data_IF_629088225656
#
_entry.id   IF_629088225656
#
_cell.length_a   1.000
_cell.length_b   1.000
_cell.length_c   1.000
_cell.angle_alpha   90.00
_cell.angle_beta   90.00
_cell.angle_gamma   90.00
#
_symmetry.space_group_name_H-M   'P 1'
#
loop_
_entity.id
_entity.type
_entity.pdbx_description
1 polymer ?
#
# COMPACT_ATOMS: atom_id res chain seq x y z
N UNK A 1 2.67 -23.58 8.97
CA UNK A 1 2.61 -22.33 8.17
C UNK A 1 4.06 -22.33 7.55
N UNK A 2 4.37 -22.52 6.34
CA UNK A 2 5.57 -21.85 5.85
C UNK A 2 5.91 -20.44 5.11
N UNK A 3 6.64 -19.84 5.94
CA UNK A 3 7.06 -18.76 5.93
C UNK A 3 7.66 -18.41 4.78
N UNK A 4 6.72 -17.10 4.15
CA UNK A 4 7.62 -16.56 3.05
C UNK A 4 9.00 -15.91 3.16
N UNK A 5 9.41 -16.39 4.18
CA UNK A 5 11.04 -16.14 3.93
C UNK A 5 11.78 -16.82 3.67
N UNK A 6 11.18 -17.99 3.00
CA UNK A 6 11.99 -19.32 2.25
C UNK A 6 11.54 -19.38 0.56
N UNK A 7 10.82 -18.24 0.53
CA UNK A 7 10.62 -18.28 -1.24
C UNK A 7 11.33 -17.31 -1.92
N UNK A 8 12.43 -17.55 -2.42
CA UNK A 8 13.83 -16.68 -3.41
C UNK A 8 12.92 -16.74 -4.85
N UNK A 9 12.88 -15.34 -5.59
CA UNK A 9 12.10 -15.60 -6.81
C UNK A 9 13.28 -14.49 -7.50
N UNK A 10 14.13 -15.49 -8.58
CA UNK A 10 14.91 -14.92 -9.41
C UNK A 10 14.54 -14.54 -10.32
N UNK A 11 13.08 -13.53 -11.00
CA UNK A 11 13.04 -13.41 -12.18
C UNK A 11 13.63 -11.92 -12.65
N UNK A 12 14.87 -12.79 -13.61
CA UNK A 12 15.80 -11.98 -14.46
C UNK A 12 15.20 -11.68 -15.18
N UNK A 13 13.96 -11.52 -15.90
CA UNK A 13 13.49 -11.47 -17.20
C UNK A 13 12.61 -10.69 -17.03
N UNK A 14 12.60 -9.51 -17.29
CA UNK A 14 11.64 -8.56 -17.40
C UNK A 14 9.55 -8.81 -17.96
N UNK A 15 9.39 -9.86 -17.68
CA UNK A 15 8.35 -10.90 -18.24
C UNK A 15 7.26 -10.21 -17.05
N UNK A 16 6.24 -9.83 -17.14
CA UNK A 16 5.00 -9.12 -16.33
C UNK A 16 4.60 -10.93 -15.90
N UNK A 17 5.22 -11.08 -14.59
CA UNK A 17 4.34 -12.56 -14.22
C UNK A 17 2.86 -12.13 -13.12
N UNK A 18 1.54 -12.51 -13.80
CA UNK A 18 0.65 -12.62 -12.89
C UNK A 18 0.40 -13.52 -12.04
N UNK A 19 0.77 -13.05 -10.09
CA UNK A 19 0.74 -13.82 -8.95
C UNK A 19 -0.77 -13.83 -8.35
N UNK A 20 -1.70 -14.56 -8.44
CA UNK A 20 -2.97 -14.34 -7.51
C UNK A 20 -3.02 -14.85 -6.74
N UNK A 21 -3.01 -14.51 -5.12
CA UNK A 21 -2.84 -15.07 -4.12
C UNK A 21 -4.46 -15.15 -3.45
N UNK A 22 -4.69 -16.35 -3.05
CA UNK A 22 -6.05 -16.38 -2.01
C UNK A 22 -5.52 -15.87 0.01
N UNK A 23 -6.81 -14.95 0.21
CA UNK A 23 -6.54 -14.86 1.53
C UNK A 23 -7.84 -15.14 2.60
N UNK A 24 -7.47 -15.48 3.20
CA UNK A 24 -8.79 -16.17 4.48
C UNK A 24 -8.32 -15.50 5.67
N UNK A 25 -9.27 -14.09 5.49
CA UNK A 25 -9.35 -13.41 6.83
C UNK A 25 -10.09 -13.58 8.17
N UNK A 26 -11.02 -14.62 7.89
CA UNK A 26 -11.72 -15.49 9.14
C UNK A 26 -9.95 -15.90 10.24
N UNK A 27 -9.73 -16.70 9.48
CA UNK A 27 -8.02 -17.04 10.23
C UNK A 27 -6.96 -16.09 10.69
N UNK A 28 -7.06 -15.16 9.65
CA UNK A 28 -6.07 -13.56 9.56
C UNK A 28 -6.37 -12.66 10.83
N UNK A 29 -7.64 -12.78 11.02
CA UNK A 29 -8.39 -11.79 12.33
C UNK A 29 -8.03 -12.42 13.35
N UNK A 30 -8.21 -13.79 13.43
CA UNK A 30 -7.25 -14.70 14.99
C UNK A 30 -6.40 -14.47 15.29
N UNK A 31 -5.43 -14.31 14.75
CA UNK A 31 -4.05 -14.31 14.92
C UNK A 31 -3.03 -13.34 14.98
N UNK A 32 -3.38 -12.67 16.75
CA UNK A 32 -2.53 -11.65 16.57
C UNK A 32 -0.94 -11.91 16.35
N UNK A 33 -0.56 -13.29 16.38
CA UNK A 33 0.49 -13.85 15.93
C UNK A 33 0.81 -13.59 13.93
N UNK A 34 0.13 -14.00 13.40
CA UNK A 34 -0.01 -13.88 12.26
C UNK A 34 0.73 -12.34 11.77
N UNK A 35 1.08 -11.20 11.88
CA UNK A 35 0.65 -9.94 12.13
C UNK A 35 2.60 -9.86 13.06
N UNK A 36 2.40 -10.35 14.53
CA UNK A 36 3.82 -10.25 14.98
C UNK A 36 5.03 -10.84 14.29
N UNK A 37 5.01 -12.06 12.99
CA UNK A 37 6.20 -12.72 12.95
C UNK A 37 6.59 -12.17 11.51
N UNK A 38 5.91 -11.12 11.23
CA UNK A 38 6.28 -11.27 9.38
C UNK A 38 6.43 -10.08 8.84
N UNK A 39 5.49 -8.98 9.36
CA UNK A 39 5.55 -7.25 8.53
C UNK A 39 5.07 -7.67 6.80
N UNK A 40 3.56 -8.09 7.04
CA UNK A 40 2.87 -8.44 5.76
C UNK A 40 3.34 -7.50 4.45
N UNK A 41 3.11 -6.11 5.02
CA UNK A 41 3.05 -5.27 3.93
C UNK A 41 4.64 -4.96 3.58
N UNK A 42 5.77 -4.78 3.93
CA UNK A 42 7.21 -5.27 3.77
C UNK A 42 7.15 -6.43 3.00
N UNK A 43 6.36 -7.23 3.18
CA UNK A 43 7.24 -8.61 2.36
C UNK A 43 6.21 -8.82 0.97
N UNK A 44 5.21 -7.71 1.01
CA UNK A 44 3.77 -7.51 -0.17
C UNK A 44 4.54 -6.66 -0.79
N UNK A 45 5.47 -5.71 -0.72
CA UNK A 45 5.68 -4.60 -1.30
C UNK A 45 7.30 -5.09 -2.27
N UNK A 46 8.05 -6.06 -1.89
CA UNK A 46 8.77 -7.14 -2.03
C UNK A 46 8.45 -7.88 -3.27
N UNK A 47 7.46 -8.50 -3.07
CA UNK A 47 7.08 -9.23 -3.87
C UNK A 47 6.52 -8.91 -5.48
N UNK A 48 5.69 -7.50 -4.95
CA UNK A 48 5.00 -6.21 -6.22
C UNK A 48 6.81 -6.39 -7.18
N UNK A 49 7.88 -6.19 -6.75
CA UNK A 49 8.76 -5.95 -7.08
C UNK A 49 9.32 -6.95 -8.18
N UNK A 50 8.65 -7.47 -8.07
CA UNK A 50 8.93 -9.21 -9.14
C UNK A 50 7.49 -9.51 -9.57
N UNK A 51 6.09 -9.47 -9.16
CA UNK A 51 5.13 -10.24 -9.73
C UNK A 51 4.24 -8.78 -9.64
N UNK A 52 3.13 -8.87 -10.56
CA UNK A 52 1.99 -8.05 -10.55
C UNK A 52 0.97 -8.93 -9.68
N UNK A 53 0.89 -8.57 -8.92
CA UNK A 53 0.54 -10.07 -7.55
C UNK A 53 -1.17 -9.05 -7.47
N UNK A 54 -2.17 -10.07 -7.31
CA UNK A 54 -3.41 -10.28 -6.73
C UNK A 54 -3.72 -10.79 -5.82
N UNK A 55 -4.37 -10.28 -5.09
CA UNK A 55 -5.17 -10.67 -3.84
C UNK A 55 -7.16 -10.75 -4.32
N UNK A 56 -7.47 -12.14 -3.75
CA UNK A 56 -8.79 -12.39 -2.83
C UNK A 56 -8.98 -13.27 -1.99
N UNK A 57 -10.30 -12.61 -1.66
CA UNK A 57 -10.98 -13.35 -0.44
C UNK A 57 -11.60 -14.36 -0.44
N UNK A 58 -11.31 -15.84 -0.07
CA UNK A 58 -11.53 -17.01 -0.49
C UNK A 58 -12.65 -17.48 0.52
N UNK A 59 -13.83 -18.16 0.09
CA UNK A 59 -14.97 -18.73 1.38
C UNK A 59 -14.32 -20.63 1.47
N UNK A 60 -13.45 -20.65 1.16
CA UNK A 60 -12.65 -22.43 1.40
C UNK A 60 -11.76 -22.06 2.61
N UNK A 61 -12.11 -22.73 3.60
CA UNK A 61 -10.88 -23.78 4.22
C UNK A 61 -10.62 -24.41 3.76
N UNK A 62 -10.00 -24.15 2.49
CA UNK A 62 -8.68 -25.82 2.34
C UNK A 62 -7.41 -25.35 2.84
N UNK A 63 -7.51 -26.56 3.67
CA UNK A 63 -6.23 -26.78 4.29
C UNK A 63 -4.97 -26.69 3.29
N UNK A 64 -5.15 -27.39 1.90
CA UNK A 64 -4.64 -28.01 1.34
C UNK A 64 -3.30 -26.48 0.49
N UNK A 65 -1.97 -26.61 0.36
CA UNK A 65 -1.32 -25.47 0.00
C UNK A 65 -0.96 -26.18 -1.22
N UNK A 66 -1.06 -24.96 -2.06
CA UNK A 66 -0.94 -25.69 -3.60
C UNK A 66 -0.12 -23.77 -4.37
N UNK A 67 0.26 -24.62 -5.73
CA UNK A 67 0.95 -23.38 -6.74
C UNK A 67 0.77 -24.02 -7.91
N UNK A 68 0.05 -23.30 -8.72
CA UNK A 68 -0.86 -23.70 -10.05
C UNK A 68 -0.13 -22.45 -11.48
N UNK A 69 0.65 -23.27 -11.67
CA UNK A 69 1.43 -22.67 -12.99
C UNK A 69 0.65 -22.82 -14.06
N UNK A 70 -0.12 -21.63 -14.38
CA UNK A 70 -1.67 -21.81 -15.45
C UNK A 70 -0.98 -22.79 -16.78
N UNK A 71 -1.66 -24.11 -17.09
CA UNK A 71 -1.16 -24.02 -18.74
C UNK A 71 -0.07 -25.51 -18.14
N UNK A 72 0.17 -25.57 -17.48
CA UNK A 72 1.80 -26.15 -17.02
C UNK A 72 1.63 -27.42 -16.26
N UNK A 73 1.50 -27.02 -14.68
CA UNK A 73 1.18 -28.13 -13.56
C UNK A 73 0.66 -27.31 -12.38
N UNK A 74 0.15 -28.44 -11.71
CA UNK A 74 -0.09 -28.30 -10.32
C UNK A 74 0.84 -28.34 -9.36
N UNK A 75 1.03 -28.02 -8.76
CA UNK A 75 2.20 -28.86 -7.33
C UNK A 75 1.19 -28.55 -5.91
N UNK A 76 1.30 -29.79 -5.30
CA UNK A 76 0.48 -29.76 -4.18
C UNK A 76 1.39 -29.83 -2.88
N UNK A 77 1.50 -29.18 -2.35
CA UNK A 77 2.18 -29.32 -0.72
C UNK A 77 1.21 -30.30 0.20
N UNK A 78 2.03 -31.05 1.18
CA UNK A 78 1.23 -32.09 2.03
C UNK A 78 2.56 -32.84 2.82
N UNK A 79 1.57 -33.09 3.90
CA UNK A 79 2.61 -33.69 5.44
C UNK A 79 2.71 -34.98 5.44
N UNK A 80 3.62 -35.70 5.35
CA UNK A 80 3.32 -37.34 5.56
C UNK A 80 3.29 -37.75 7.52
N UNK A 81 2.19 -38.78 7.41
CA UNK A 81 2.17 -38.84 8.94
C UNK A 81 3.51 -39.01 9.59
N UNK A 82 4.70 -39.13 9.21
CA UNK A 82 6.11 -38.78 10.23
C UNK A 82 6.80 -37.38 9.78
N UNK A 83 5.71 -36.62 9.50
CA UNK A 83 5.87 -34.89 9.11
C UNK A 83 6.79 -34.98 8.09
N UNK A 84 7.13 -35.44 7.26
CA UNK A 84 8.21 -35.05 6.03
C UNK A 84 7.62 -34.35 4.72
N UNK A 85 7.53 -33.36 4.77
CA UNK A 85 7.22 -32.72 3.77
C UNK A 85 7.16 -33.30 2.26
N UNK A 86 6.44 -33.30 1.52
CA UNK A 86 5.81 -33.45 0.31
C UNK A 86 5.41 -33.07 -0.60
N UNK A 87 6.07 -33.31 -2.18
CA UNK A 87 5.16 -32.20 -3.24
C UNK A 87 4.70 -32.91 -4.22
N UNK A 88 3.21 -33.10 -4.64
CA UNK A 88 3.01 -33.88 -5.81
C UNK A 88 3.07 -32.99 -7.30
N UNK A 89 3.07 -33.26 -8.08
CA UNK A 89 2.99 -32.62 -9.55
C UNK A 89 2.07 -33.27 -10.02
N UNK A 90 0.89 -32.67 -10.57
CA UNK A 90 0.24 -32.49 -11.42
C UNK A 90 0.01 -32.28 -13.02
N UNK A 91 0.33 -32.94 -14.10
CA UNK A 91 0.86 -32.26 -15.13
C UNK A 91 -0.87 -32.88 -16.26
N UNK A 92 -1.46 -33.44 -15.64
CA UNK A 92 -2.63 -34.38 -16.59
C UNK A 92 -3.77 -32.77 -17.04
N UNK A 93 -4.08 -32.48 -18.42
CA UNK A 93 -4.03 -31.35 -18.74
C UNK A 93 -5.71 -31.42 -18.44
N UNK A 94 -6.63 -32.10 -18.36
CA UNK A 94 -7.99 -32.73 -18.02
C UNK A 94 -8.05 -32.27 -16.72
N UNK A 95 -7.36 -32.65 -15.86
CA UNK A 95 -7.11 -32.74 -14.46
C UNK A 95 -6.79 -30.54 -13.88
N UNK A 96 -5.86 -30.13 -14.96
CA UNK A 96 -5.33 -28.84 -14.62
C UNK A 96 -6.84 -28.04 -15.71
N UNK A 97 -7.91 -28.03 -16.26
CA UNK A 97 -8.58 -27.50 -16.69
C UNK A 97 -9.42 -27.55 -15.61
N UNK A 98 -9.67 -28.22 -15.24
CA UNK A 98 -10.69 -29.02 -14.17
C UNK A 98 -10.13 -28.73 -13.26
N UNK A 99 -9.04 -28.26 -12.33
CA UNK A 99 -8.80 -27.32 -11.33
C UNK A 99 -9.19 -26.14 -11.21
N UNK A 100 -8.63 -25.51 -12.42
CA UNK A 100 -8.64 -24.44 -12.97
C UNK A 100 -10.67 -23.48 -12.87
N UNK A 101 -11.38 -24.27 -13.74
CA UNK A 101 -12.68 -24.12 -13.16
C UNK A 101 -13.04 -24.18 -11.91
N UNK A 102 -12.85 -24.77 -10.76
CA UNK A 102 -12.71 -25.08 -9.48
C UNK A 102 -12.19 -23.90 -9.19
N UNK A 103 -11.05 -23.54 -9.18
CA UNK A 103 -10.67 -22.15 -8.45
C UNK A 103 -11.09 -20.47 -9.53
N UNK A 104 -11.67 -20.87 -10.11
CA UNK A 104 -12.67 -19.46 -11.31
C UNK A 104 -13.73 -19.66 -10.23
N UNK A 105 -14.31 -20.78 -9.65
CA UNK A 105 -15.81 -20.76 -9.18
C UNK A 105 -15.91 -20.35 -7.47
N UNK A 106 -13.97 -20.33 -7.23
CA UNK A 106 -13.83 -20.15 -5.80
C UNK A 106 -13.37 -19.06 -5.15
N UNK A 107 -13.12 -18.43 -6.57
CA UNK A 107 -12.73 -16.84 -5.64
C UNK A 107 -14.21 -16.02 -5.05
N UNK A 108 -13.73 -15.35 -4.00
CA UNK A 108 -14.99 -14.94 -3.57
C UNK A 108 -14.40 -13.30 -4.07
N UNK A 109 -14.41 -12.17 -2.76
CA UNK A 109 -14.53 -11.05 -3.59
C UNK A 109 -13.10 -10.46 -3.64
N UNK A 110 -12.61 -9.93 -4.77
CA UNK A 110 -11.34 -8.79 -4.70
C UNK A 110 -10.82 -8.11 -3.89
N UNK A 111 -9.54 -8.29 -3.99
CA UNK A 111 -8.91 -7.29 -2.57
C UNK A 111 -7.91 -6.72 -3.19
N UNK A 112 -7.57 -6.34 -4.44
CA UNK A 112 -6.63 -5.91 -5.73
C UNK A 112 -7.12 -5.46 -6.69
N UNK A 113 -6.85 -4.16 -6.55
CA UNK A 113 -7.33 -3.18 -7.86
C UNK A 113 -6.15 -2.21 -8.51
N UNK A 114 -6.10 -2.62 -10.17
CA UNK A 114 -4.84 -1.74 -10.73
C UNK A 114 -5.64 -0.27 -10.19
N UNK A 115 -4.45 0.74 -10.96
CA UNK A 115 -5.38 2.50 -11.32
C UNK A 115 -6.84 2.30 -12.11
N UNK A 116 -7.14 1.66 -13.04
CA UNK A 116 -8.00 1.63 -14.02
C UNK A 116 -9.57 1.23 -13.11
N UNK A 117 -9.13 -0.29 -12.81
CA UNK A 117 -10.23 -0.86 -11.93
C UNK A 117 -10.43 0.39 -10.40
N UNK A 118 -9.66 0.76 -9.71
CA UNK A 118 -9.69 1.02 -9.23
C UNK A 118 -10.70 2.65 -9.46
N UNK A 119 -10.21 3.72 -10.52
CA UNK A 119 -10.64 4.71 -10.92
C UNK A 119 -12.41 4.44 -11.37
N UNK A 120 -12.33 2.85 -12.08
CA UNK A 120 -13.72 2.71 -12.29
C UNK A 120 -14.60 2.46 -10.90
N UNK A 121 -14.56 2.16 -10.03
CA UNK A 121 -14.89 1.67 -8.74
C UNK A 121 -15.26 3.22 -8.84
N UNK A 122 -14.17 4.07 -7.96
CA UNK A 122 -14.40 5.28 -7.73
C UNK A 122 -15.45 6.28 -8.95
N UNK A 123 -15.23 6.15 -9.94
CA UNK A 123 -16.80 6.78 -10.98
C UNK A 123 -17.87 6.10 -10.62
N UNK A 124 -17.88 4.96 -10.17
CA UNK A 124 -18.96 4.18 -10.00
C UNK A 124 -19.91 4.55 -8.91
N UNK A 125 -19.20 4.73 -7.81
CA UNK A 125 -19.47 4.92 -6.21
C UNK A 125 -18.15 6.35 -6.00
N UNK A 126 -18.17 7.23 -6.21
CA UNK A 126 -17.52 8.56 -5.66
C UNK A 126 -17.48 8.26 -3.91
N UNK A 127 -18.98 8.06 -3.09
CA UNK A 127 -18.53 8.51 -1.85
C UNK A 127 -18.42 7.05 -0.90
N UNK A 128 -17.43 5.64 -1.86
CA UNK A 128 -16.40 4.89 -1.26
C UNK A 128 -15.21 5.89 -0.20
N UNK A 129 -14.74 6.94 -1.17
CA UNK A 129 -13.94 7.66 -0.04
C UNK A 129 -14.08 8.21 1.10
N UNK A 130 -15.34 8.76 1.00
CA UNK A 130 -16.19 8.90 2.16
C UNK A 130 -16.41 8.10 3.44
N UNK A 131 -16.93 6.97 2.94
CA UNK A 131 -17.14 5.62 3.88
C UNK A 131 -16.01 5.09 4.49
N UNK A 132 -15.15 4.92 3.15
CA UNK A 132 -13.57 4.98 4.03
C UNK A 132 -12.99 5.49 4.83
N UNK A 133 -12.79 7.20 5.12
CA UNK A 133 -13.21 8.19 6.01
C UNK A 133 -13.93 7.46 7.32
N UNK A 134 -15.30 7.31 7.61
CA UNK A 134 -16.33 7.08 8.23
C UNK A 134 -15.91 5.60 9.01
N UNK A 135 -15.13 4.55 8.47
CA UNK A 135 -14.56 3.59 9.46
C UNK A 135 -13.23 3.77 10.56
N UNK A 136 -12.88 5.53 10.76
CA UNK A 136 -12.08 5.99 11.30
C UNK A 136 -10.46 5.50 11.44
N UNK A 137 -10.60 6.91 10.54
CA UNK A 137 -9.13 6.67 10.09
C UNK A 137 -8.27 6.80 11.85
N UNK A 138 -7.14 6.15 11.39
CA UNK A 138 -6.17 5.53 12.75
C UNK A 138 -4.91 6.38 12.38
N UNK A 139 -4.12 5.93 11.10
CA UNK A 139 -2.70 6.31 10.99
C UNK A 139 -2.55 5.75 9.47
N UNK A 140 -1.69 7.11 9.03
CA UNK A 140 -1.24 6.73 7.69
C UNK A 140 -0.03 6.79 7.62
N UNK A 141 1.00 6.06 6.56
CA UNK A 141 2.08 5.41 6.85
C UNK A 141 2.62 6.15 5.24
N UNK A 142 2.88 6.95 5.13
CA UNK A 142 4.01 7.59 3.75
C UNK A 142 5.49 7.11 3.48
N UNK A 143 5.34 6.45 2.62
CA UNK A 143 7.04 5.52 1.68
C UNK A 143 6.93 6.95 0.74
N UNK A 144 6.41 7.38 0.29
CA UNK A 144 6.15 8.12 -1.00
C UNK A 144 5.80 9.33 -0.88
N UNK A 145 6.39 10.54 -2.02
CA UNK A 145 5.69 11.46 -1.95
C UNK A 145 4.05 12.02 -2.06
N UNK A 146 3.16 11.70 -1.42
CA UNK A 146 1.61 12.00 -1.53
C UNK A 146 1.24 13.18 -0.93
N UNK A 147 1.16 13.90 -2.11
CA UNK A 147 0.63 15.26 -1.41
C UNK A 147 -0.62 15.46 -1.31
N UNK A 148 -0.90 16.01 0.00
CA UNK A 148 -2.26 16.45 0.72
C UNK A 148 -2.61 17.63 0.62
N UNK A 149 -2.14 18.73 -0.37
CA UNK A 149 -2.19 20.35 0.09
C UNK A 149 -2.81 20.88 -1.55
N UNK A 150 -2.45 20.07 -2.43
CA UNK A 150 -2.61 20.56 -3.95
C UNK A 150 -4.33 21.09 -4.10
N UNK A 151 -4.30 22.31 -4.74
CA UNK A 151 -5.69 22.70 -5.15
C UNK A 151 -5.91 21.54 -6.18
N UNK A 152 -7.68 21.52 -7.07
CA UNK A 152 -7.46 21.06 -8.05
C UNK A 152 -7.05 21.36 -9.68
N UNK A 153 -6.90 22.48 -9.50
CA UNK A 153 -6.14 23.60 -10.59
C UNK A 153 -4.88 23.37 -11.04
N UNK A 154 -4.19 22.97 -9.25
CA UNK A 154 -2.76 22.57 -9.21
C UNK A 154 -3.00 21.37 -9.70
N UNK A 155 -3.21 20.17 -10.01
CA UNK A 155 -3.80 18.92 -10.70
C UNK A 155 -3.47 18.95 -12.21
N UNK A 156 -3.94 20.36 -12.56
CA UNK A 156 -4.28 19.97 -14.24
C UNK A 156 -3.74 19.37 -15.16
N UNK A 157 -2.52 19.16 -15.28
CA UNK A 157 -1.29 19.11 -15.97
C UNK A 157 -1.39 17.31 -15.48
N UNK A 158 -1.91 16.69 -14.69
CA UNK A 158 -2.28 14.81 -14.53
C UNK A 158 -3.00 14.59 -15.77
N UNK A 159 -4.06 15.16 -16.35
CA UNK A 159 -4.38 14.65 -17.53
C UNK A 159 -6.21 14.20 -16.60
N UNK A 160 -6.16 14.08 -15.48
CA UNK A 160 -7.38 13.63 -15.00
C UNK A 160 -8.42 14.52 -15.05
N UNK A 161 -9.99 13.99 -14.93
CA UNK A 161 -10.55 15.23 -15.36
C UNK A 161 -10.94 16.31 -13.88
N UNK A 162 -11.66 17.39 -14.17
CA UNK A 162 -11.66 18.24 -13.16
C UNK A 162 -13.18 17.28 -11.92
N UNK A 163 -13.82 16.75 -12.28
CA UNK A 163 -14.60 15.65 -11.07
C UNK A 163 -13.63 15.17 -10.50
N UNK A 164 -12.68 14.35 -11.29
CA UNK A 164 -11.93 13.21 -10.23
C UNK A 164 -10.47 14.10 -9.94
N UNK A 165 -10.22 15.41 -10.10
CA UNK A 165 -9.06 16.05 -9.60
C UNK A 165 -9.93 17.02 -7.95
N UNK A 166 -10.83 16.95 -7.90
CA UNK A 166 -11.73 18.09 -6.92
C UNK A 166 -12.30 16.56 -5.97
N UNK A 167 -12.68 15.39 -5.96
CA UNK A 167 -13.21 14.43 -5.38
C UNK A 167 -11.76 13.76 -4.85
N UNK A 168 -10.35 13.82 -5.13
CA UNK A 168 -9.41 12.98 -4.51
C UNK A 168 -8.77 14.26 -3.78
N UNK A 169 -8.70 15.68 -4.02
CA UNK A 169 -8.74 17.05 -2.80
C UNK A 169 -9.44 16.96 -2.04
N UNK A 170 -10.57 16.61 -1.99
CA UNK A 170 -11.71 16.71 -1.03
C UNK A 170 -11.14 15.36 -0.08
N UNK A 171 -10.69 14.53 -0.59
CA UNK A 171 -10.65 12.97 0.28
C UNK A 171 -9.59 13.74 0.67
N UNK A 172 -8.16 13.82 0.09
CA UNK A 172 -6.77 14.19 0.40
C UNK A 172 -6.71 15.50 1.79
N UNK A 173 -7.95 16.53 1.83
CA UNK A 173 -7.80 17.21 2.81
C UNK A 173 -8.51 17.09 3.67
N UNK A 174 -9.80 16.28 3.52
CA UNK A 174 -10.53 15.33 4.94
C UNK A 174 -9.32 14.27 5.39
N UNK A 175 -8.49 13.46 4.44
CA UNK A 175 -7.39 12.79 5.86
C UNK A 175 -6.55 14.32 6.70
N UNK A 176 -6.24 15.21 6.13
CA UNK A 176 -5.64 16.14 6.77
C UNK A 176 -6.41 16.63 8.16
N UNK A 177 -7.56 16.27 8.07
CA UNK A 177 -8.49 17.53 9.02
C UNK A 177 -8.93 16.13 10.50
N UNK A 178 -8.58 14.58 9.77
CA UNK A 178 -9.09 13.86 10.37
C UNK A 178 -7.64 13.43 12.11
N UNK A 179 -8.78 12.58 12.67
CA UNK A 179 -7.92 12.78 13.83
C UNK A 179 -6.76 11.22 14.33
N UNK A 180 -5.94 11.22 13.27
CA UNK A 180 -5.03 10.41 12.76
C UNK A 180 -3.63 10.69 13.20
N UNK A 181 -2.91 9.33 13.10
CA UNK A 181 -1.40 9.90 13.30
C UNK A 181 -0.39 9.11 11.85
N UNK A 182 0.47 10.25 11.63
CA UNK A 182 0.73 10.69 10.44
C UNK A 182 2.55 10.12 10.39
N UNK A 183 2.55 9.68 9.85
CA UNK A 183 3.85 8.81 9.52
C UNK A 183 4.77 9.08 8.26
N UNK A 184 5.72 10.14 8.14
CA UNK A 184 6.33 10.04 6.47
C UNK A 184 8.00 9.61 6.85
N UNK A 185 8.18 8.75 5.56
CA UNK A 185 9.37 8.68 5.41
C UNK A 185 10.44 10.22 4.84
N UNK A 186 11.61 9.78 5.23
CA UNK A 186 12.53 11.01 5.54
C UNK A 186 12.74 11.06 3.69
N UNK A 187 12.76 9.92 3.21
CA UNK A 187 13.11 9.75 2.02
C UNK A 187 12.01 10.35 1.37
N UNK A 188 10.87 10.22 1.32
CA UNK A 188 9.83 10.85 0.91
C UNK A 188 9.76 12.36 0.70
N UNK A 189 9.60 13.04 1.83
CA UNK A 189 10.09 14.16 2.02
C UNK A 189 11.30 15.06 0.91
N UNK A 190 12.25 14.30 1.02
CA UNK A 190 13.57 14.72 0.54
C UNK A 190 13.17 14.12 -1.45
N UNK A 191 12.56 13.43 -1.22
CA UNK A 191 12.57 12.96 -2.58
C UNK A 191 11.43 14.46 -3.30
N UNK A 192 10.20 14.66 -2.50
CA UNK A 192 9.36 16.00 -3.05
C UNK A 192 10.37 16.69 -2.94
N UNK A 193 11.06 17.20 -2.23
CA UNK A 193 12.11 18.58 -2.06
C UNK A 193 12.77 18.68 -3.16
N UNK A 194 13.48 17.96 -3.31
CA UNK A 194 14.70 17.92 -4.70
C UNK A 194 14.15 17.73 -5.67
N UNK A 195 13.02 17.02 -6.10
CA UNK A 195 12.17 16.76 -7.55
C UNK A 195 11.06 17.56 -8.03
N UNK A 196 10.25 18.21 -6.90
CA UNK A 196 9.64 18.42 -7.18
C UNK A 196 7.60 17.25 -6.86
N UNK A 197 8.64 15.98 -7.18
CA UNK A 197 7.48 14.86 -7.76
C UNK A 197 6.23 15.04 -7.07
N UNK A 198 4.95 15.30 -6.91
CA UNK A 198 4.05 14.94 -5.89
C UNK A 198 3.27 14.24 -6.64
N UNK A 199 2.90 13.00 -5.51
CA UNK A 199 1.53 11.88 -6.17
C UNK A 199 0.53 12.30 -5.41
N UNK A 200 -0.36 12.58 -6.45
CA UNK A 200 -1.38 12.51 -6.16
C UNK A 200 -2.47 11.23 -6.63
N UNK A 201 -3.00 10.04 -5.74
CA UNK A 201 -3.23 8.87 -5.99
C UNK A 201 -4.73 8.91 -6.79
N UNK A 202 -4.17 8.23 -7.79
CA UNK A 202 -5.74 7.95 -8.94
C UNK A 202 -5.82 8.81 -9.93
N UNK A 203 -4.63 9.92 -9.89
CA UNK A 203 -4.96 11.14 -10.72
C UNK A 203 -3.86 10.88 -11.45
N UNK A 204 -2.41 11.65 -10.69
CA UNK A 204 -1.02 11.08 -11.42
C UNK A 204 0.06 12.06 -10.66
N UNK A 205 1.02 12.08 -11.08
CA UNK A 205 1.80 12.76 -10.28
C UNK A 205 1.78 14.56 -11.29
N UNK A 206 1.78 15.30 -9.85
CA UNK A 206 2.46 16.89 -10.49
C UNK A 206 3.79 17.13 -10.02
N UNK A 207 4.35 18.26 -11.08
CA UNK A 207 5.99 17.96 -10.84
C UNK A 207 5.85 19.55 -10.87
N UNK A 208 5.77 19.74 -9.05
CA UNK A 208 5.79 21.56 -8.63
C UNK A 208 7.42 22.28 -8.82
N UNK A 209 7.16 23.37 -9.49
CA UNK A 209 8.46 24.03 -9.52
C UNK A 209 9.57 24.06 -8.20
N UNK A 210 10.54 24.56 -8.36
CA UNK A 210 11.34 24.41 -7.64
C UNK A 210 10.74 26.04 -6.44
N UNK A 211 10.85 26.96 -6.53
CA UNK A 211 10.26 28.44 -6.03
C UNK A 211 9.12 28.16 -5.34
N UNK A 212 7.96 26.90 -5.47
CA UNK A 212 6.79 26.69 -5.21
C UNK A 212 6.93 25.34 -3.72
N UNK A 213 8.13 24.55 -4.21
CA UNK A 213 8.17 23.13 -3.62
C UNK A 213 8.51 24.06 -1.99
N UNK A 214 8.74 24.91 -1.10
CA UNK A 214 8.28 25.04 0.09
C UNK A 214 7.35 26.02 0.82
N UNK A 215 6.93 26.34 -0.54
CA UNK A 215 5.18 27.02 -0.20
C UNK A 215 3.87 25.68 0.42
N UNK A 216 4.63 24.62 -0.74
CA UNK A 216 3.53 23.66 -0.47
C UNK A 216 4.01 22.60 1.05
N UNK A 217 5.16 22.92 1.49
CA UNK A 217 5.80 21.72 2.69
C UNK A 217 4.64 23.34 3.63
N UNK A 218 4.97 24.40 3.58
CA UNK A 218 4.29 25.11 4.66
C UNK A 218 2.83 24.93 4.69
N UNK A 219 2.22 24.98 3.39
CA UNK A 219 0.59 24.47 3.10
C UNK A 219 0.77 23.21 4.11
N UNK A 220 1.27 22.21 3.98
CA UNK A 220 1.06 21.06 4.56
C UNK A 220 1.10 21.01 5.80
N UNK A 221 2.17 21.65 6.36
CA UNK A 221 2.42 22.17 8.19
C UNK A 221 0.94 22.97 8.69
N UNK A 222 0.82 23.84 7.73
CA UNK A 222 -0.62 24.86 7.93
C UNK A 222 -1.52 23.94 8.00
N UNK A 223 -2.11 23.00 7.12
CA UNK A 223 -3.78 22.29 7.44
C UNK A 223 -3.28 21.23 8.00
N UNK A 224 -2.12 20.94 8.45
CA UNK A 224 -2.16 19.85 9.61
C UNK A 224 -2.30 20.04 11.05
N UNK A 225 -3.37 19.17 11.22
CA UNK A 225 -4.04 19.46 12.56
C UNK A 225 -3.46 19.49 14.03
N UNK A 226 -3.35 20.22 15.26
CA UNK A 226 -2.51 20.41 16.00
C UNK A 226 -2.65 18.96 16.68
N UNK A 227 -3.28 18.37 16.84
CA UNK A 227 -3.38 17.09 17.25
C UNK A 227 -2.77 16.11 16.51
N UNK A 228 -3.08 16.06 15.45
CA UNK A 228 -2.16 15.49 14.46
C UNK A 228 -0.57 14.98 14.25
N UNK A 229 -0.43 16.53 14.16
CA UNK A 229 1.17 17.11 14.48
C UNK A 229 1.75 16.45 15.72
N UNK A 230 1.14 16.25 16.80
CA UNK A 230 1.48 16.35 17.96
C UNK A 230 2.81 14.67 17.89
N UNK A 231 1.20 13.71 16.90
CA UNK A 231 1.25 12.18 16.90
C UNK A 231 2.05 12.19 15.45
N UNK A 232 2.46 12.95 14.77
CA UNK A 232 3.08 12.60 13.37
C UNK A 232 4.53 12.25 13.56
N UNK A 233 5.08 11.34 13.21
CA UNK A 233 6.56 11.03 13.33
C UNK A 233 7.39 10.81 11.65
N UNK A 234 8.58 11.32 11.76
CA UNK A 234 9.41 11.19 10.54
C UNK A 234 10.34 9.47 11.01
N UNK A 235 10.24 9.14 10.19
CA UNK A 235 10.71 7.49 9.59
C UNK A 235 11.97 7.28 8.88
N UNK A 236 12.76 6.42 9.27
CA UNK A 236 13.67 6.14 8.03
C UNK A 236 14.02 4.90 8.39
N UNK A 237 13.47 4.72 6.76
CA UNK A 237 13.13 3.38 5.98
C UNK A 237 13.59 3.23 4.46
N UNK A 238 13.93 2.41 4.32
CA UNK A 238 14.28 1.46 2.57
C UNK A 238 12.58 1.27 2.10
N UNK A 239 11.76 1.23 3.06
CA UNK A 239 10.18 1.28 2.02
C UNK A 239 10.67 2.74 0.87
N UNK A 240 9.74 2.32 -0.47
CA UNK A 240 9.38 3.83 -0.96
C UNK A 240 8.67 3.11 -1.76
N UNK A 241 7.85 4.27 -2.51
CA UNK A 241 7.05 3.82 -3.63
C UNK A 241 5.34 3.49 -2.98
N UNK A 242 5.35 3.43 -1.94
CA UNK A 242 3.60 2.67 -1.58
C UNK A 242 3.39 4.06 -0.06
N UNK A 243 2.25 3.34 0.35
CA UNK A 243 1.42 4.29 1.43
C UNK A 243 0.36 3.32 1.80
N UNK A 244 0.15 3.40 3.56
CA UNK A 244 -0.69 2.52 3.99
C UNK A 244 -1.70 3.38 4.87
N UNK A 245 -2.47 3.11 4.50
CA UNK A 245 -4.10 3.82 5.24
C UNK A 245 -4.87 2.41 6.13
N UNK A 246 -4.56 3.31 7.54
CA UNK A 246 -5.38 2.49 8.31
C UNK A 246 -6.62 2.65 8.81
N UNK A 247 -7.58 2.09 8.96
CA UNK A 247 -8.84 2.58 9.70
C UNK A 247 -8.99 1.50 10.93
N UNK A 248 -10.29 1.72 11.55
CA UNK A 248 -10.50 0.19 12.62
C UNK A 248 -10.27 -0.82 12.25
N UNK A 249 -10.64 -1.21 11.29
CA UNK A 249 -11.05 -2.50 10.52
C UNK A 249 -10.56 -2.96 9.08
N UNK A 250 -10.01 -1.72 8.36
CA UNK A 250 -9.58 -2.12 6.69
C UNK A 250 -8.56 -1.24 6.76
N UNK A 251 -7.11 -1.91 6.34
CA UNK A 251 -6.22 -1.12 5.81
C UNK A 251 -6.43 -1.25 4.52
N UNK A 252 -5.67 -0.24 3.74
CA UNK A 252 -5.51 -0.19 2.24
C UNK A 252 -3.71 -0.64 2.05
N UNK A 253 -3.24 -0.83 1.38
CA UNK A 253 -2.14 -0.46 1.12
C UNK A 253 -1.98 -0.14 -0.39
N UNK A 254 -1.59 1.02 -0.75
CA UNK A 254 -1.08 1.79 -1.77
C UNK A 254 0.34 1.73 -2.21
N UNK A 255 -0.05 1.18 -3.65
CA UNK A 255 1.34 1.01 -4.34
C UNK A 255 1.56 1.76 -5.28
N UNK A 256 2.80 2.47 -5.80
CA UNK A 256 2.82 3.23 -7.02
C UNK A 256 4.22 2.89 -7.53
N UNK A 257 4.68 3.12 -8.55
CA UNK A 257 6.15 3.01 -9.48
C UNK A 257 6.84 4.10 -9.66
N UNK A 258 7.93 4.22 -9.82
CA UNK A 258 8.57 5.40 -9.62
C UNK A 258 8.39 6.91 -10.43
N UNK A 259 7.69 6.13 -11.49
CA UNK A 259 7.47 7.29 -13.10
C UNK A 259 5.83 7.64 -12.66
N UNK A 260 4.97 6.51 -11.70
CA UNK A 260 3.81 7.02 -11.70
C UNK A 260 2.64 6.31 -12.51
N UNK A 261 3.41 5.57 -13.08
CA UNK A 261 2.45 4.89 -14.97
C UNK A 261 1.76 3.53 -14.04
N UNK A 262 2.10 3.14 -13.30
CA UNK A 262 1.23 1.83 -12.17
C UNK A 262 1.08 2.40 -11.36
N UNK A 263 -0.39 2.14 -11.00
CA UNK A 263 -0.59 2.11 -9.42
C UNK A 263 -1.70 1.18 -9.29
N UNK A 264 -1.61 0.89 -7.70
CA UNK A 264 -2.25 -0.89 -7.34
C UNK A 264 -2.89 -0.38 -5.94
N UNK A 265 -3.63 -0.79 -5.60
CA UNK A 265 -4.35 -0.73 -4.24
C UNK A 265 -4.59 -2.08 -4.08
N UNK A 266 -3.78 -2.68 -2.43
CA UNK A 266 -4.36 -3.99 -1.82
C UNK A 266 -5.48 -3.26 -0.79
N UNK A 267 -6.72 -4.24 -0.44
CA UNK A 267 -7.06 -3.98 0.86
C UNK A 267 -7.20 -5.00 1.94
N UNK A 268 -6.72 -4.83 3.32
CA UNK A 268 -6.84 -5.72 4.53
C UNK A 268 -7.41 -5.77 5.09
N UNK A 269 -8.65 -6.53 5.59
CA UNK A 269 -9.79 -6.55 6.31
C UNK A 269 -8.89 -6.62 7.63
N UNK A 270 -8.45 -5.98 8.28
CA UNK A 270 -7.89 -6.19 9.26
C UNK A 270 -7.62 -5.54 10.71
N UNK A 271 -7.91 -5.90 11.92
CA UNK A 271 -7.94 -4.73 12.96
C UNK A 271 -6.13 -4.59 13.53
N UNK A 272 -6.28 -3.51 13.99
CA UNK A 272 -5.19 -3.14 15.13
C UNK A 272 -3.77 -3.23 13.93
N UNK A 273 -3.57 -3.13 12.75
CA UNK A 273 -2.79 -3.20 11.72
C UNK A 273 -2.06 -1.15 12.10
N UNK A 274 -2.51 -0.61 12.51
CA UNK A 274 -1.77 0.53 13.00
C UNK A 274 -0.52 0.79 14.10
N UNK A 275 -1.45 -0.53 15.21
CA UNK A 275 -0.37 -0.65 16.78
C UNK A 275 0.23 -1.56 16.02
N UNK A 276 0.13 -2.46 15.15
CA UNK A 276 0.91 -3.26 14.83
C UNK A 276 1.90 -2.28 14.02
N UNK A 277 2.21 -1.83 13.31
CA UNK A 277 3.13 -1.55 12.10
C UNK A 277 3.89 -0.17 13.31
N UNK A 278 3.41 0.23 14.08
CA UNK A 278 3.87 1.44 14.91
C UNK A 278 4.99 0.59 15.82
N UNK A 279 4.64 -0.67 16.52
CA UNK A 279 5.34 -1.55 17.25
C UNK A 279 6.19 -2.17 16.37
N UNK A 280 6.01 -2.80 15.43
CA UNK A 280 6.85 -3.12 14.01
C UNK A 280 8.67 -2.17 14.09
N UNK A 281 7.63 -1.08 13.69
CA UNK A 281 9.03 0.00 13.64
C UNK A 281 9.70 0.39 14.86
N UNK A 282 9.23 0.53 15.87
CA UNK A 282 9.48 0.84 16.86
C UNK A 282 10.70 -0.31 17.29
N UNK A 283 10.59 -1.92 16.94
CA UNK A 283 11.26 -2.63 17.69
C UNK A 283 12.35 -3.39 16.43
N UNK A 284 12.16 -2.89 15.44
CA UNK A 284 13.12 -2.64 14.21
C UNK A 284 14.38 -1.36 14.41
N UNK A 285 14.38 -0.81 15.02
CA UNK A 285 15.17 0.53 15.57
C UNK A 285 14.80 1.69 14.51
N UNK A 286 13.94 1.66 13.63
CA UNK A 286 13.91 2.86 12.83
C UNK A 286 14.03 3.64 13.25
N UNK A 287 15.01 5.04 13.31
CA UNK A 287 14.78 5.98 14.11
C UNK A 287 13.46 7.34 13.81
N UNK A 288 12.53 6.66 14.48
CA UNK A 288 11.45 7.66 14.77
C UNK A 288 11.60 8.91 15.52
N UNK A 289 12.06 9.72 14.80
CA UNK A 289 11.66 10.95 15.13
C UNK A 289 10.42 11.95 15.10
N UNK A 290 10.19 12.64 16.43
CA UNK A 290 8.90 13.70 16.55
C UNK A 290 9.31 14.73 15.40
N UNK A 291 8.13 14.68 15.19
CA UNK A 291 7.48 16.00 14.11
C UNK A 291 7.48 16.96 15.05
N UNK A 292 8.24 17.83 15.30
CA UNK A 292 8.21 19.61 15.54
C UNK A 292 8.08 20.92 14.68
N UNK A 293 7.28 21.20 15.02
CA UNK A 293 7.60 22.43 14.61
C UNK A 293 8.95 23.21 14.34
N UNK A 294 10.00 23.22 15.19
CA UNK A 294 11.22 23.44 15.19
C UNK A 294 12.06 23.11 14.36
N UNK A 295 11.83 21.58 13.93
CA UNK A 295 12.49 20.47 13.53
C UNK A 295 12.08 20.75 12.00
N UNK A 296 10.68 20.93 11.56
CA UNK A 296 10.21 21.70 10.18
C UNK A 296 10.82 22.82 9.80
N UNK A 297 10.81 23.67 10.91
CA UNK A 297 11.39 25.06 9.90
C UNK A 297 12.68 24.82 9.74
N UNK A 298 13.68 24.21 10.66
CA UNK A 298 15.00 24.07 10.30
C UNK A 298 14.98 23.09 8.94
N UNK A 299 14.15 22.03 8.57
CA UNK A 299 14.18 21.56 7.23
C UNK A 299 13.65 21.95 6.05
N UNK A 300 13.05 23.06 6.15
CA UNK A 300 12.27 24.08 5.14
C UNK A 300 13.56 24.83 5.18
N UNK A 301 14.39 25.42 5.96
CA UNK A 301 15.39 26.61 5.57
C UNK A 301 16.41 26.14 5.30
N UNK A 302 16.74 24.70 5.74
CA UNK A 302 17.60 24.06 4.69
C UNK A 302 17.61 23.44 3.31
N UNK A 303 16.15 23.71 3.23
CA UNK A 303 16.14 23.08 1.79
C UNK A 303 15.63 24.34 0.91
N UNK A 304 15.67 25.90 0.93
CA UNK A 304 15.53 27.00 0.84
C UNK A 304 17.04 27.29 0.82
N UNK A 305 17.74 26.68 1.84
CA UNK A 305 19.15 27.52 1.23
C UNK A 305 20.14 26.38 0.54
N UNK A 306 19.24 25.72 -0.20
CA UNK A 306 19.51 25.15 -1.40
C UNK A 306 19.51 25.98 -2.31
N UNK A 307 18.52 26.95 -2.90
CA UNK A 307 17.86 27.59 -3.76
C UNK A 307 18.29 28.92 -3.65
N UNK A 308 18.94 29.38 -2.72
CA UNK A 308 19.38 30.58 -2.82
C UNK A 308 21.28 30.74 -3.10
#
# INVERSE_FOLDING_TARGET
>A
PYSLKRVFFNNSKQQKIYWNQSLNFEQAALADDYVQVHNPFGKIHQLEQHFDLYFWETDHNDKQHYLLLKNHCLLVFDVLPDGAPTLKIIRNKNYLLRFLQFIDKSWGRKLTFNQDEARQLLQNDPALLTRLLDRGLRALYNFVPINYVLSASEMEETGASEEQRELMQDFLHAILKADADLYFSSAAISEFSRSGKAIVPLTGIVTVPEEKRVEIMERLEAETSPKMRKRSKLMYTSMSGAAILCTQDLSLLYMVNQDGTSEKIHLFFMRNIAEYLENDFRKKQFRLVEYTRSRWQAYLDEVRSRFL
#
